data_IF_394948901781
#
_entry.id   IF_394948901781
#
_cell.length_a   1.000
_cell.length_b   1.000
_cell.length_c   1.000
_cell.angle_alpha   90.00
_cell.angle_beta   90.00
_cell.angle_gamma   90.00
#
_symmetry.space_group_name_H-M   'P 1'
#
loop_
_entity.id
_entity.type
_entity.pdbx_description
1 polymer ?
#
# COMPACT_ATOMS: atom_id res chain seq x y z
N UNK A 1 -2.00 5.76 8.85
CA UNK A 1 -1.11 6.54 8.43
C UNK A 1 0.77 6.02 9.46
N UNK A 2 1.45 5.95 8.57
CA UNK A 2 2.88 6.04 9.09
C UNK A 2 3.59 7.18 9.34
N UNK A 3 4.05 8.10 10.19
CA UNK A 3 5.34 9.12 10.16
C UNK A 3 6.37 8.14 9.80
N UNK A 4 7.44 8.03 8.36
CA UNK A 4 8.78 7.88 8.64
C UNK A 4 9.76 8.41 9.17
N UNK A 5 10.30 7.67 9.86
CA UNK A 5 11.98 8.06 10.46
C UNK A 5 12.02 8.64 11.57
N UNK A 6 10.83 7.94 12.78
CA UNK A 6 10.31 8.23 13.88
C UNK A 6 11.80 7.34 14.81
N UNK A 7 12.32 7.97 15.62
CA UNK A 7 13.10 7.50 16.96
C UNK A 7 12.28 6.33 17.42
N UNK A 8 12.98 5.73 18.34
CA UNK A 8 12.34 4.81 19.47
C UNK A 8 11.96 5.53 20.53
N UNK A 9 11.85 7.18 20.61
CA UNK A 9 11.62 7.91 21.54
C UNK A 9 9.98 8.79 21.22
N UNK A 10 9.18 7.38 19.89
CA UNK A 10 7.70 7.89 19.78
C UNK A 10 7.71 9.31 18.50
N UNK A 11 6.53 10.05 18.20
CA UNK A 11 5.96 10.44 17.45
C UNK A 11 6.44 11.52 17.63
N UNK A 12 7.29 12.75 17.11
CA UNK A 12 7.18 14.14 17.28
C UNK A 12 6.43 14.68 16.52
N UNK A 13 5.53 14.33 15.92
CA UNK A 13 4.15 15.21 14.87
C UNK A 13 2.82 14.25 15.61
N UNK A 14 1.97 15.38 15.50
CA UNK A 14 0.66 14.92 15.75
C UNK A 14 0.06 14.95 13.69
N UNK A 15 -0.09 13.97 13.18
CA UNK A 15 -0.95 13.95 12.35
C UNK A 15 -2.61 13.56 12.33
N UNK A 16 -3.40 14.22 11.65
CA UNK A 16 -4.79 13.56 11.98
C UNK A 16 -5.15 13.08 10.19
N UNK A 17 -5.75 12.43 9.99
CA UNK A 17 -6.93 12.12 8.79
C UNK A 17 -7.89 12.34 8.97
N UNK A 18 -8.50 12.60 7.30
CA UNK A 18 -9.88 12.97 7.22
C UNK A 18 -10.45 12.50 6.18
N UNK A 19 -11.44 11.96 5.87
CA UNK A 19 -12.78 11.90 4.56
C UNK A 19 -13.31 13.25 4.71
N UNK A 20 -13.11 13.96 3.63
CA UNK A 20 -13.96 15.13 3.20
C UNK A 20 -14.31 14.67 1.76
N UNK A 21 -15.12 15.54 1.13
CA UNK A 21 -15.55 16.38 0.61
C UNK A 21 -14.86 17.37 -0.59
N UNK A 22 -15.50 17.41 -1.73
CA UNK A 22 -14.72 18.30 -2.60
C UNK A 22 -14.51 19.86 -2.07
N UNK A 23 -15.62 19.99 -1.24
CA UNK A 23 -15.24 21.18 -0.60
C UNK A 23 -14.51 21.40 0.76
N UNK A 24 -14.01 20.38 1.47
CA UNK A 24 -13.38 20.32 2.83
C UNK A 24 -14.72 19.40 3.92
N UNK A 25 -15.71 19.64 3.30
CA UNK A 25 -16.66 19.33 4.59
C UNK A 25 -16.51 17.85 5.22
N UNK A 26 -15.99 17.74 6.18
CA UNK A 26 -15.41 16.37 7.23
C UNK A 26 -16.70 15.18 6.91
N UNK A 27 -16.55 14.22 6.65
CA UNK A 27 -16.91 13.05 6.66
C UNK A 27 -16.71 12.12 7.45
N UNK A 28 -15.87 11.70 8.01
CA UNK A 28 -15.33 11.17 8.87
C UNK A 28 -13.94 11.54 9.04
N UNK A 29 -13.40 10.92 10.42
CA UNK A 29 -12.19 11.85 10.79
C UNK A 29 -11.22 10.95 12.02
N UNK A 30 -10.06 11.12 12.37
CA UNK A 30 -9.56 10.12 12.75
C UNK A 30 -8.49 11.48 13.69
N UNK A 31 -8.12 11.67 14.56
CA UNK A 31 -7.53 12.44 15.38
C UNK A 31 -6.88 11.91 16.84
N UNK A 32 -5.97 11.09 16.66
CA UNK A 32 -5.35 10.67 18.19
C UNK A 32 -4.33 11.29 18.14
N UNK A 33 -4.18 12.13 19.35
CA UNK A 33 -2.74 12.56 19.75
C UNK A 33 -1.49 11.41 19.65
N UNK A 34 -0.76 11.89 18.93
CA UNK A 34 0.36 10.70 18.25
C UNK A 34 1.90 11.41 19.41
N UNK A 35 2.13 12.15 19.77
CA UNK A 35 3.18 12.94 20.42
C UNK A 35 3.36 11.67 21.27
N UNK A 36 4.79 11.64 21.28
CA UNK A 36 5.59 10.22 22.15
C UNK A 36 4.91 9.02 22.31
N UNK A 37 3.90 8.48 21.20
CA UNK A 37 3.12 7.60 20.69
C UNK A 37 3.34 6.95 19.30
N UNK A 38 2.93 6.25 19.22
CA UNK A 38 2.82 5.78 18.07
C UNK A 38 2.47 6.54 16.66
N UNK A 39 3.63 6.70 15.59
CA UNK A 39 2.70 7.43 14.68
C UNK A 39 1.79 6.70 13.47
N UNK A 40 0.33 6.25 14.05
CA UNK A 40 -0.43 5.68 13.05
C UNK A 40 -1.80 6.37 13.68
N UNK A 41 -2.13 6.73 12.71
CA UNK A 41 -3.82 6.71 12.30
C UNK A 41 -4.80 5.87 11.78
N UNK A 42 -5.52 5.62 12.00
CA UNK A 42 -6.65 4.65 11.66
C UNK A 42 -7.91 4.90 11.09
N UNK A 43 -8.39 5.05 9.43
CA UNK A 43 -9.54 5.59 9.52
C UNK A 43 -10.19 4.55 9.03
N UNK A 44 -11.07 3.92 10.10
CA UNK A 44 -12.18 2.96 9.59
C UNK A 44 -13.38 3.65 8.93
N UNK A 45 -13.45 3.15 7.47
CA UNK A 45 -15.12 4.02 7.04
C UNK A 45 -15.76 2.88 6.40
N UNK A 46 -16.92 2.76 6.24
CA UNK A 46 -17.59 2.09 5.33
C UNK A 46 -18.43 2.71 4.28
N UNK A 47 -18.03 3.13 2.92
CA UNK A 47 -18.98 3.42 2.16
C UNK A 47 -20.39 2.93 2.03
N UNK A 48 -21.43 3.44 2.47
CA UNK A 48 -22.97 3.02 2.48
C UNK A 48 -23.09 3.17 0.85
N UNK A 49 -24.23 1.49 0.90
CA UNK A 49 -24.66 1.11 -0.19
C UNK A 49 -23.52 0.51 -1.81
N UNK A 50 -24.01 0.28 -2.76
CA UNK A 50 -23.29 -0.79 -3.11
C UNK A 50 -22.20 0.74 -4.74
N UNK A 51 -22.61 1.97 -4.64
CA UNK A 51 -22.21 3.19 -5.57
C UNK A 51 -20.97 3.41 -4.96
N UNK A 52 -19.76 3.56 -5.94
CA UNK A 52 -18.18 3.82 -5.41
C UNK A 52 -18.96 5.82 -5.01
N UNK A 53 -18.14 6.17 -4.19
CA UNK A 53 -18.02 7.27 -3.02
C UNK A 53 -16.86 7.92 -3.79
N UNK A 54 -16.70 9.10 -4.24
CA UNK A 54 -15.36 9.63 -4.24
C UNK A 54 -15.68 10.35 -3.20
N UNK A 55 -14.14 10.67 -2.44
CA UNK A 55 -13.71 11.73 -1.56
C UNK A 55 -12.43 12.03 -1.25
N UNK A 56 -11.75 12.91 -0.75
CA UNK A 56 -10.64 13.45 -0.60
C UNK A 56 -9.77 13.03 0.81
N UNK A 57 -8.78 12.47 0.89
CA UNK A 57 -8.40 11.88 2.03
C UNK A 57 -7.17 13.27 2.49
N UNK A 58 -7.34 13.77 3.29
CA UNK A 58 -7.09 15.34 4.25
C UNK A 58 -6.05 14.88 5.45
N UNK A 59 -4.88 15.19 4.92
CA UNK A 59 -3.72 15.03 6.37
C UNK A 59 -3.62 16.20 6.99
N UNK A 60 -4.12 16.46 8.47
CA UNK A 60 -3.42 17.59 8.52
C UNK A 60 -2.11 17.68 9.99
N UNK A 61 -1.32 18.31 10.14
CA UNK A 61 -0.79 18.35 11.29
C UNK A 61 -0.83 18.91 12.35
N UNK A 62 -1.82 18.10 13.30
CA UNK A 62 -2.31 18.80 14.37
C UNK A 62 -1.46 19.61 15.30
N UNK A 63 -0.12 19.04 15.68
CA UNK A 63 0.88 19.67 16.69
C UNK A 63 2.10 19.01 15.86
N UNK A 64 3.59 19.52 16.90
CA UNK A 64 4.65 19.26 16.10
C UNK A 64 5.32 20.28 15.14
N UNK A 65 6.22 20.29 15.17
CA UNK A 65 7.09 21.30 14.18
C UNK A 65 8.33 20.31 13.00
N UNK A 66 7.62 18.92 12.94
CA UNK A 66 8.62 18.19 12.14
C UNK A 66 8.08 18.04 10.26
N UNK A 67 8.33 18.19 9.58
CA UNK A 67 7.44 17.63 8.45
C UNK A 67 8.22 16.37 8.29
N UNK A 68 7.04 15.15 8.27
CA UNK A 68 7.69 13.75 7.65
C UNK A 68 6.79 13.84 6.78
N UNK A 69 7.56 12.21 6.24
CA UNK A 69 6.52 11.57 5.17
C UNK A 69 5.97 10.64 5.35
N UNK A 70 4.34 10.79 5.13
CA UNK A 70 3.21 9.72 5.15
C UNK A 70 2.99 8.88 4.38
N UNK A 71 2.45 7.67 5.04
CA UNK A 71 2.37 6.18 4.06
C UNK A 71 0.95 6.18 4.39
N UNK A 72 0.36 6.67 3.24
CA UNK A 72 -0.83 5.66 3.72
C UNK A 72 -1.11 3.94 3.12
N UNK A 73 -1.85 3.12 3.73
CA UNK A 73 -1.82 2.02 3.55
C UNK A 73 -3.63 1.78 3.48
N UNK A 74 -4.05 1.21 2.58
CA UNK A 74 -5.57 0.86 2.28
C UNK A 74 -4.88 -1.00 2.56
N UNK A 75 -5.80 -1.19 4.22
CA UNK A 75 -5.69 -2.93 4.53
C UNK A 75 -6.95 -3.28 4.15
N UNK A 76 -8.37 -2.85 3.85
CA UNK A 76 -9.55 -3.60 3.66
C UNK A 76 -9.64 -3.03 2.42
N UNK A 77 -10.85 -3.64 1.22
CA UNK A 77 -11.78 -3.36 0.60
C UNK A 77 -11.03 -2.13 -0.80
N UNK A 78 -11.52 -1.46 -1.70
CA UNK A 78 -11.53 -1.14 -2.83
C UNK A 78 -11.26 -0.04 -3.08
N UNK A 79 -9.94 0.85 -3.02
CA UNK A 79 -9.77 2.50 -3.23
C UNK A 79 -8.65 2.03 -4.46
N UNK A 80 -9.60 3.60 -5.66
CA UNK A 80 -8.66 4.12 -6.79
C UNK A 80 -8.22 4.98 -5.76
N UNK A 81 -6.99 5.30 -6.62
CA UNK A 81 -6.29 7.07 -6.51
C UNK A 81 -6.52 7.70 -7.23
N UNK A 82 -7.31 8.87 -7.92
CA UNK A 82 -6.84 9.51 -8.83
C UNK A 82 -5.67 11.10 -8.82
N UNK A 83 -5.32 11.47 -7.85
CA UNK A 83 -3.69 11.96 -7.39
C UNK A 83 -2.70 11.34 -6.48
N UNK A 84 -2.26 11.41 -7.08
CA UNK A 84 -0.37 10.96 -6.30
C UNK A 84 -0.67 9.33 -6.08
N UNK A 85 -1.08 8.94 -7.22
CA UNK A 85 -0.92 7.27 -7.43
C UNK A 85 0.36 7.32 -8.07
N UNK A 86 1.79 7.18 -7.37
CA UNK A 86 3.04 6.96 -8.02
C UNK A 86 3.10 5.49 -7.91
N UNK A 87 2.75 4.88 -7.11
CA UNK A 87 2.96 3.50 -6.92
C UNK A 87 4.20 3.18 -6.37
N UNK A 88 5.03 4.15 -6.17
CA UNK A 88 6.29 3.72 -5.73
C UNK A 88 6.07 4.04 -3.49
N UNK A 89 7.10 3.16 -3.41
CA UNK A 89 7.04 3.29 -1.48
C UNK A 89 6.16 2.50 -0.98
N UNK A 90 5.24 1.54 -1.76
CA UNK A 90 4.23 0.77 -1.39
C UNK A 90 4.73 -0.30 -0.27
N UNK A 91 5.79 -0.55 -0.21
CA UNK A 91 6.27 -2.07 0.54
C UNK A 91 6.52 -1.36 2.00
N UNK A 92 5.23 -2.63 3.13
CA UNK A 92 5.00 -1.42 4.02
C UNK A 92 5.92 -3.30 4.99
N UNK A 93 5.75 -2.58 6.27
CA UNK A 93 5.81 -4.04 8.11
C UNK A 93 7.18 -4.63 7.22
N UNK A 94 6.85 -6.04 8.31
CA UNK A 94 7.82 -6.92 7.38
C UNK A 94 8.63 -7.09 6.45
N UNK A 95 7.86 -7.07 5.25
CA UNK A 95 8.43 -6.87 3.67
C UNK A 95 9.64 -5.96 3.82
N UNK A 96 9.79 -4.68 4.54
CA UNK A 96 10.31 -3.68 4.45
C UNK A 96 11.41 -3.88 5.20
N UNK A 97 12.12 -4.95 5.88
CA UNK A 97 12.94 -5.32 6.90
C UNK A 97 14.10 -5.15 5.89
N UNK A 98 15.40 -4.61 6.04
CA UNK A 98 16.39 -4.63 6.07
C UNK A 98 17.07 -6.25 5.50
N UNK A 99 17.28 -7.95 6.21
CA UNK A 99 17.22 -8.51 6.03
C UNK A 99 16.44 -9.58 5.85
N UNK A 100 15.18 -9.20 4.93
CA UNK A 100 13.83 -9.78 5.04
C UNK A 100 14.03 -10.20 3.04
N UNK A 101 14.08 -11.20 2.70
CA UNK A 101 14.00 -11.57 1.25
C UNK A 101 12.66 -11.05 0.79
N UNK A 102 12.04 -10.14 -0.12
CA UNK A 102 10.85 -9.72 -0.52
C UNK A 102 10.81 -10.22 -1.70
N UNK A 103 9.77 -10.13 -1.70
CA UNK A 103 9.27 -10.85 -3.49
C UNK A 103 8.21 -9.87 -3.99
N UNK A 104 8.25 -9.52 -5.16
CA UNK A 104 7.25 -9.00 -5.58
C UNK A 104 6.38 -10.35 -6.38
N UNK A 105 5.47 -9.53 -7.37
CA UNK A 105 4.79 -10.60 -8.11
C UNK A 105 4.82 -10.25 -9.66
N UNK A 106 5.02 -11.76 -10.83
CA UNK A 106 5.33 -10.87 -12.05
C UNK A 106 4.29 -12.24 -12.78
N UNK A 107 3.09 -11.77 -13.57
CA UNK A 107 2.35 -12.71 -14.25
C UNK A 107 3.10 -14.11 -15.04
N UNK A 108 3.15 -15.00 -14.52
CA UNK A 108 3.39 -16.47 -14.92
C UNK A 108 4.12 -16.20 -16.36
N UNK A 109 2.98 -15.81 -17.46
CA UNK A 109 3.28 -15.78 -18.60
C UNK A 109 4.00 -14.35 -19.32
N UNK A 110 4.23 -13.57 -18.58
CA UNK A 110 4.93 -12.05 -18.48
C UNK A 110 6.44 -12.08 -17.73
N UNK A 111 6.64 -13.58 -18.18
CA UNK A 111 8.36 -13.86 -17.87
C UNK A 111 8.85 -14.33 -19.40
N UNK A 112 10.24 -14.45 -19.08
CA UNK A 112 11.04 -14.66 -19.93
C UNK A 112 11.14 -15.89 -20.47
N UNK A 113 10.50 -17.27 -20.21
CA UNK A 113 9.77 -18.33 -20.36
C UNK A 113 8.77 -18.40 -21.45
N UNK A 114 8.01 -17.68 -21.51
CA UNK A 114 6.94 -16.43 -22.27
C UNK A 114 7.52 -16.16 -23.08
N UNK A 115 9.05 -15.28 -23.37
CA UNK A 115 9.00 -14.12 -24.52
C UNK A 115 9.60 -13.02 -24.19
N UNK A 116 9.07 -12.77 -22.84
CA UNK A 116 8.81 -11.26 -22.34
C UNK A 116 10.01 -11.27 -21.53
N UNK A 117 10.75 -10.08 -22.01
CA UNK A 117 12.53 -9.58 -21.39
C UNK A 117 12.46 -8.30 -21.53
N UNK A 118 12.53 -7.38 -20.14
CA UNK A 118 12.31 -7.75 -19.16
C UNK A 118 10.86 -8.56 -18.81
N UNK A 119 10.93 -8.94 -17.64
CA UNK A 119 9.18 -9.64 -16.88
C UNK A 119 8.53 -8.28 -16.64
N UNK A 120 7.46 -8.05 -17.25
CA UNK A 120 6.35 -7.45 -16.41
C UNK A 120 5.91 -7.50 -15.21
N UNK A 121 6.92 -6.69 -14.25
CA UNK A 121 5.80 -6.95 -12.52
C UNK A 121 4.21 -6.41 -13.30
N UNK A 122 3.57 -6.80 -11.99
CA UNK A 122 2.02 -6.85 -11.92
C UNK A 122 1.62 -5.14 -11.12
N UNK A 123 0.55 -4.65 -11.61
CA UNK A 123 0.21 -3.66 -11.12
C UNK A 123 0.16 -3.80 -9.96
N UNK A 124 -0.78 -4.79 -9.19
CA UNK A 124 -0.79 -4.52 -7.61
C UNK A 124 0.50 -4.99 -6.85
N UNK A 125 2.24 -5.70 -7.58
CA UNK A 125 2.84 -5.72 -6.78
C UNK A 125 3.41 -4.24 -6.02
N UNK A 126 3.93 -4.70 -4.84
CA UNK A 126 4.02 -3.29 -4.01
C UNK A 126 5.41 -3.12 -4.62
N UNK A 127 6.32 -1.67 -4.69
CA UNK A 127 7.07 -1.37 -5.54
C UNK A 127 8.31 -0.69 -4.08
N UNK A 128 9.36 -0.74 -4.35
CA UNK A 128 10.16 -0.32 -3.24
C UNK A 128 10.51 1.54 -3.51
N UNK A 129 11.68 1.80 -2.53
CA UNK A 129 12.01 3.18 -2.64
C UNK A 129 11.34 4.13 -0.87
N UNK A 130 10.94 3.11 -0.19
CA UNK A 130 11.26 3.59 0.89
C UNK A 130 12.38 4.07 1.46
N UNK A 131 12.06 5.43 2.52
CA UNK A 131 13.21 5.63 3.30
C UNK A 131 12.91 5.00 4.46
N UNK A 132 13.99 4.48 5.40
CA UNK A 132 13.96 4.22 6.66
C UNK A 132 15.06 4.84 7.06
N UNK A 133 15.00 5.16 8.58
CA UNK A 133 16.59 6.25 8.71
C UNK A 133 17.33 7.11 7.83
N UNK A 134 16.64 7.93 6.72
CA UNK A 134 17.18 8.43 5.67
C UNK A 134 17.93 7.39 4.70
N UNK A 135 18.39 5.97 4.74
CA UNK A 135 18.21 5.33 4.05
C UNK A 135 16.96 4.23 3.20
N UNK A 136 17.36 4.91 1.55
CA UNK A 136 16.27 4.22 1.05
C UNK A 136 16.81 3.08 0.71
N UNK A 137 15.36 2.06 1.21
CA UNK A 137 15.68 0.48 0.84
C UNK A 137 14.79 -0.29 -0.25
N UNK A 138 15.51 -0.78 -1.16
CA UNK A 138 15.33 -0.90 -2.67
C UNK A 138 14.71 -2.41 -2.59
N UNK A 139 13.48 -2.54 -2.12
CA UNK A 139 12.83 -3.88 -2.03
C UNK A 139 11.45 -3.64 -3.43
N UNK A 140 11.06 -5.01 -4.09
CA UNK A 140 11.61 -6.15 -3.71
C UNK A 140 12.65 -6.53 -3.96
N UNK A 141 13.49 -7.70 -3.57
CA UNK A 141 14.35 -8.31 -3.77
C UNK A 141 14.78 -9.01 -5.14
N UNK A 142 13.24 -9.64 -5.46
CA UNK A 142 13.24 -10.07 -6.87
C UNK A 142 11.85 -10.67 -6.83
N UNK A 143 11.70 -10.71 -8.13
CA UNK A 143 10.04 -11.23 -8.47
C UNK A 143 9.80 -12.48 -8.89
N UNK A 144 9.02 -13.00 -8.61
CA UNK A 144 8.44 -14.29 -8.59
C UNK A 144 7.39 -14.78 -9.07
N UNK A 145 6.72 -15.93 -10.41
CA UNK A 145 5.98 -15.66 -11.16
C UNK A 145 4.43 -16.05 -10.15
N UNK A 146 3.49 -15.63 -10.82
CA UNK A 146 2.16 -15.14 -10.42
C UNK A 146 1.24 -15.81 -11.07
N UNK A 147 -0.01 -16.34 -10.36
CA UNK A 147 -1.08 -16.80 -11.66
C UNK A 147 -0.80 -18.11 -12.20
N UNK A 148 -0.14 -18.65 -11.65
CA UNK A 148 0.25 -20.25 -12.14
C UNK A 148 -0.96 -21.03 -11.70
N UNK A 149 -1.32 -22.12 -12.56
CA UNK A 149 -2.17 -23.08 -12.38
C UNK A 149 -2.22 -24.01 -11.19
N UNK A 150 -3.19 -24.23 -10.67
CA UNK A 150 -3.38 -24.76 -9.17
C UNK A 150 -5.02 -25.81 -9.39
N UNK A 151 -4.36 -26.85 -8.93
CA UNK A 151 -5.40 -28.11 -8.30
C UNK A 151 -6.46 -27.54 -6.93
N UNK A 152 -6.54 -26.37 -6.34
CA UNK A 152 -7.10 -25.97 -5.49
C UNK A 152 -8.40 -24.89 -5.88
N UNK A 153 -9.40 -25.78 -6.12
CA UNK A 153 -10.30 -25.00 -6.42
C UNK A 153 -10.80 -23.10 -5.26
N UNK A 154 -10.20 -22.34 -5.07
CA UNK A 154 -10.18 -20.92 -4.84
C UNK A 154 -11.25 -20.02 -5.31
N UNK A 155 -11.94 -20.49 -6.84
CA UNK A 155 -13.00 -19.23 -6.87
C UNK A 155 -12.19 -18.89 -8.75
N UNK A 156 -10.75 -18.86 -8.39
CA UNK A 156 -10.11 -18.40 -9.16
C UNK A 156 -10.27 -18.28 -11.03
N UNK A 157 -10.14 -17.33 -11.69
CA UNK A 157 -10.33 -17.34 -13.28
C UNK A 157 -9.49 -18.44 -13.75
N UNK A 158 -9.97 -19.02 -15.09
CA UNK A 158 -9.20 -19.94 -15.39
C UNK A 158 -8.63 -18.97 -16.87
N UNK A 159 -7.25 -18.74 -16.78
CA UNK A 159 -7.05 -17.37 -17.54
C UNK A 159 -6.10 -17.85 -19.04
N UNK A 160 -5.75 -19.05 -19.21
CA UNK A 160 -5.18 -19.77 -20.16
C UNK A 160 -5.74 -20.75 -20.82
N UNK A 161 -7.26 -21.07 -20.56
CA UNK A 161 -8.26 -21.83 -20.75
C UNK A 161 -7.63 -23.66 -21.11
N UNK A 162 -6.33 -23.82 -20.15
CA UNK A 162 -6.57 -25.14 -19.86
C UNK A 162 -7.35 -25.73 -18.59
N UNK A 163 -7.55 -26.69 -17.96
CA UNK A 163 -8.48 -27.03 -17.16
C UNK A 163 -8.22 -26.99 -15.81
N UNK A 164 -7.12 -26.23 -15.35
CA UNK A 164 -7.21 -25.64 -13.82
C UNK A 164 -7.19 -24.35 -13.71
N UNK A 165 -7.65 -23.97 -12.68
CA UNK A 165 -8.05 -22.60 -12.35
C UNK A 165 -6.80 -21.79 -12.45
N UNK A 166 -6.56 -20.81 -12.54
CA UNK A 166 -5.06 -20.21 -11.70
C UNK A 166 -5.04 -19.14 -10.83
N UNK A 167 -4.35 -19.27 -10.20
CA UNK A 167 -4.63 -18.49 -8.83
C UNK A 167 -3.67 -17.24 -8.76
N UNK A 168 -4.19 -16.09 -8.38
CA UNK A 168 -3.81 -14.94 -8.33
C UNK A 168 -3.57 -14.45 -6.81
#
# INVERSE_FOLDING_TARGET
IYSLGQTQTGSLTDYDIYLTNQYGTQYFGFNRNNLGGDPLEVLPFIVPGTNPVQANITIIRAAGSINSNVKLIVFRGELSFNEYATGISTIVGQSNAESAITVGAVNYFNTPAYGVNPPAVQDFSSRGGTPVNNTIRNKPDLIAPNGGNTTVALGGPNVDGDQFPNFF
#
